data_IF_612386981068
#
_entry.id   IF_612386981068
#
_cell.length_a   1.000
_cell.length_b   1.000
_cell.length_c   1.000
_cell.angle_alpha   90.00
_cell.angle_beta   90.00
_cell.angle_gamma   90.00
#
_symmetry.space_group_name_H-M   'P 1'
#
loop_
_entity.id
_entity.type
_entity.pdbx_description
1 polymer ?
#
# COMPACT_ATOMS: atom_id res chain seq x y z
N UNK A 1 -51.37 -13.93 -60.78
CA UNK A 1 -52.00 -12.78 -59.72
C UNK A 1 -50.94 -13.00 -58.60
N UNK A 2 -49.89 -11.77 -58.60
CA UNK A 2 -48.50 -11.87 -57.79
C UNK A 2 -49.18 -10.98 -56.54
N UNK A 3 -48.42 -11.81 -55.48
CA UNK A 3 -48.57 -10.85 -54.56
C UNK A 3 -47.12 -11.45 -53.65
N UNK A 4 -46.18 -10.60 -53.55
CA UNK A 4 -45.04 -10.19 -52.80
C UNK A 4 -44.95 -9.63 -51.35
N UNK A 5 -44.84 -10.15 -50.42
CA UNK A 5 -44.94 -10.31 -48.99
C UNK A 5 -43.28 -9.88 -48.58
N UNK A 6 -43.09 -8.43 -48.00
CA UNK A 6 -41.83 -8.25 -47.56
C UNK A 6 -41.38 -8.87 -46.49
N UNK A 7 -40.22 -9.88 -46.40
CA UNK A 7 -39.40 -10.02 -45.02
C UNK A 7 -38.17 -9.31 -45.27
N UNK A 8 -38.31 -8.02 -44.44
CA UNK A 8 -37.71 -6.97 -43.98
C UNK A 8 -37.98 -6.74 -42.97
N UNK A 9 -36.71 -6.65 -41.64
CA UNK A 9 -36.66 -5.93 -40.67
C UNK A 9 -36.86 -6.83 -38.98
N UNK A 10 -35.93 -7.75 -39.12
CA UNK A 10 -35.39 -8.24 -37.95
C UNK A 10 -33.80 -8.55 -37.55
N UNK A 11 -33.23 -7.63 -37.99
CA UNK A 11 -31.30 -7.68 -37.80
C UNK A 11 -30.86 -6.57 -37.41
N UNK A 12 -31.50 -5.67 -36.57
CA UNK A 12 -30.80 -5.06 -35.95
C UNK A 12 -31.03 -4.83 -34.06
N UNK A 13 -30.57 -5.15 -33.10
CA UNK A 13 -30.34 -4.76 -31.86
C UNK A 13 -29.59 -5.88 -30.77
N UNK A 14 -28.76 -6.44 -31.57
CA UNK A 14 -28.24 -7.09 -30.17
C UNK A 14 -26.77 -6.90 -30.32
N UNK A 15 -26.06 -5.43 -30.71
CA UNK A 15 -25.07 -4.88 -29.88
C UNK A 15 -25.23 -3.71 -28.68
N UNK A 16 -24.34 -4.50 -27.94
CA UNK A 16 -24.02 -2.95 -26.70
C UNK A 16 -24.53 -3.61 -25.76
N UNK A 17 -23.66 -4.78 -25.10
CA UNK A 17 -23.26 -4.52 -23.45
C UNK A 17 -21.96 -5.34 -23.39
N UNK A 18 -21.05 -5.25 -24.41
CA UNK A 18 -19.21 -5.23 -23.84
C UNK A 18 -19.36 -3.98 -22.75
N UNK A 19 -20.01 -3.99 -21.53
CA UNK A 19 -19.29 -3.09 -20.34
C UNK A 19 -17.99 -3.49 -20.40
N UNK A 20 -16.88 -3.21 -20.78
CA UNK A 20 -15.61 -3.32 -20.31
C UNK A 20 -15.24 -3.26 -18.80
N UNK A 21 -15.24 -4.23 -17.88
CA UNK A 21 -14.57 -3.91 -16.72
C UNK A 21 -13.06 -4.05 -16.69
N UNK A 22 -12.85 -2.61 -16.87
CA UNK A 22 -11.55 -1.85 -17.46
C UNK A 22 -10.99 -2.56 -15.31
N UNK A 23 -9.73 -3.24 -15.61
CA UNK A 23 -9.59 -3.53 -14.66
C UNK A 23 -8.49 -2.16 -13.67
N UNK A 24 -9.50 -2.44 -12.58
CA UNK A 24 -8.71 -1.61 -11.41
C UNK A 24 -7.21 -1.01 -11.15
N UNK A 25 -5.65 -0.50 -12.36
CA UNK A 25 -4.76 -0.64 -12.73
C UNK A 25 -4.72 0.72 -11.83
N UNK A 26 -5.23 1.37 -10.75
CA UNK A 26 -4.87 2.80 -10.10
C UNK A 26 -3.77 2.97 -9.17
N UNK A 27 -3.35 1.62 -8.95
CA UNK A 27 -2.71 1.88 -7.73
C UNK A 27 -1.03 1.24 -8.03
N UNK A 28 -0.83 0.44 -9.00
CA UNK A 28 0.80 0.07 -9.63
C UNK A 28 1.06 2.06 -10.26
N UNK A 29 0.66 2.74 -10.17
CA UNK A 29 0.44 4.43 -10.98
C UNK A 29 1.12 5.09 -10.00
N UNK A 30 1.16 4.87 -8.45
CA UNK A 30 1.72 5.54 -7.54
C UNK A 30 3.61 5.50 -8.05
N UNK A 31 3.92 4.31 -8.30
CA UNK A 31 5.23 4.18 -8.49
C UNK A 31 5.91 5.06 -9.61
N UNK A 32 4.74 5.34 -10.55
CA UNK A 32 5.59 6.17 -11.91
C UNK A 32 5.30 7.58 -11.41
N UNK A 33 4.82 7.77 -10.32
CA UNK A 33 4.62 9.68 -9.70
C UNK A 33 6.26 9.96 -9.27
N UNK A 34 6.21 11.04 -9.75
CA UNK A 34 7.35 12.14 -9.20
C UNK A 34 7.14 11.69 -7.76
N UNK A 35 8.82 11.61 -7.06
CA UNK A 35 9.33 11.68 -5.57
C UNK A 35 9.25 12.74 -5.43
N UNK A 36 8.97 13.99 -4.47
CA UNK A 36 8.72 15.02 -3.78
C UNK A 36 9.37 14.62 -2.58
N UNK A 37 10.64 15.75 -2.34
CA UNK A 37 10.80 15.42 -0.68
C UNK A 37 11.41 17.15 -0.43
N UNK A 38 10.33 17.52 0.55
CA UNK A 38 11.00 18.27 1.29
C UNK A 38 11.71 18.86 3.02
N UNK A 39 12.22 19.26 3.12
CA UNK A 39 13.21 19.16 4.56
C UNK A 39 13.81 20.68 4.54
N UNK A 40 14.23 20.89 6.22
CA UNK A 40 14.71 21.94 6.52
C UNK A 40 16.12 22.21 5.69
N UNK A 41 16.68 21.07 5.66
CA UNK A 41 18.54 20.75 4.55
C UNK A 41 18.72 19.72 3.78
N UNK A 42 19.80 19.66 2.91
CA UNK A 42 19.71 18.75 2.20
C UNK A 42 21.04 18.56 1.79
N UNK A 43 21.67 17.34 1.85
CA UNK A 43 23.30 17.22 1.59
C UNK A 43 23.52 15.66 0.13
N UNK A 44 23.81 15.87 -0.56
CA UNK A 44 24.45 15.11 -1.85
C UNK A 44 25.62 14.80 -1.86
N UNK A 45 25.79 13.40 -1.95
CA UNK A 45 26.81 13.17 -2.33
C UNK A 45 26.92 12.50 -3.65
N UNK A 46 27.21 12.99 -4.62
CA UNK A 46 27.18 12.47 -5.94
C UNK A 46 28.27 10.98 -6.34
N UNK A 47 29.59 11.07 -5.76
CA UNK A 47 30.15 10.02 -5.86
C UNK A 47 29.52 8.39 -4.96
N UNK A 48 28.96 8.58 -4.06
CA UNK A 48 28.20 7.66 -3.54
C UNK A 48 26.42 7.41 -3.81
N UNK A 49 26.09 8.47 -4.95
CA UNK A 49 25.20 8.39 -5.48
C UNK A 49 23.42 8.27 -3.90
N UNK A 50 24.01 9.10 -3.00
CA UNK A 50 23.05 9.39 -1.98
C UNK A 50 22.91 10.94 -1.89
N UNK A 51 21.79 11.60 -1.19
CA UNK A 51 21.43 12.42 -0.70
C UNK A 51 20.58 12.28 0.58
N UNK A 52 20.69 12.67 1.34
CA UNK A 52 20.12 13.05 3.26
C UNK A 52 19.14 14.73 3.09
N UNK A 53 18.83 14.54 3.51
CA UNK A 53 17.85 15.05 4.03
C UNK A 53 17.31 15.27 5.24
N UNK A 54 17.56 16.48 6.06
CA UNK A 54 17.22 16.81 7.29
C UNK A 54 16.34 18.02 7.46
N UNK A 55 15.93 17.63 9.22
CA UNK A 55 14.80 18.14 9.83
C UNK A 55 12.82 18.16 8.75
N UNK A 56 12.17 18.06 9.55
CA UNK A 56 10.61 17.77 9.34
C UNK A 56 10.76 17.01 8.49
N UNK A 57 10.93 16.30 7.30
CA UNK A 57 11.26 15.65 6.09
C UNK A 57 10.33 15.04 5.93
N UNK A 58 9.51 15.70 4.42
CA UNK A 58 8.23 15.31 4.00
C UNK A 58 8.73 14.30 2.62
N UNK A 59 8.44 12.72 2.38
CA UNK A 59 8.46 12.75 1.26
C UNK A 59 7.09 12.10 0.78
N UNK A 60 7.10 12.47 -0.38
CA UNK A 60 5.50 12.11 -0.90
C UNK A 60 5.89 11.81 -2.83
N UNK A 61 4.88 10.52 -3.04
CA UNK A 61 4.82 9.68 -4.38
C UNK A 61 3.44 9.26 -4.49
N UNK A 62 2.60 10.08 -5.23
CA UNK A 62 1.08 9.88 -5.63
C UNK A 62 0.83 9.57 -4.15
N UNK A 63 0.02 8.67 -3.60
CA UNK A 63 -0.68 8.72 -2.29
C UNK A 63 0.22 8.13 -1.14
N UNK A 64 1.68 7.60 -1.79
CA UNK A 64 2.84 7.66 -0.62
C UNK A 64 3.21 9.00 0.65
N UNK A 65 2.90 8.95 1.48
CA UNK A 65 3.61 10.11 2.12
C UNK A 65 4.08 9.34 3.51
N UNK A 66 5.56 10.32 3.48
CA UNK A 66 6.77 9.62 4.36
C UNK A 66 7.18 10.55 5.58
N UNK A 67 7.08 10.60 6.61
CA UNK A 67 7.04 12.12 7.81
C UNK A 67 8.43 11.51 8.37
N UNK A 68 9.49 11.96 8.64
CA UNK A 68 10.38 11.88 9.22
C UNK A 68 11.45 12.70 9.98
N UNK A 69 12.55 12.55 10.63
CA UNK A 69 13.33 13.73 10.99
C UNK A 69 14.51 13.77 10.00
N UNK A 70 14.20 12.22 9.47
CA UNK A 70 16.03 12.49 8.66
C UNK A 70 15.20 11.46 7.70
N UNK A 71 15.83 11.56 5.94
CA UNK A 71 15.68 10.48 5.12
C UNK A 71 17.25 11.04 4.72
N UNK A 72 17.45 9.20 4.19
CA UNK A 72 18.92 9.34 3.01
C UNK A 72 18.07 8.12 2.12
N UNK A 73 18.35 8.84 1.06
CA UNK A 73 18.13 8.34 -0.23
C UNK A 73 19.42 7.22 -1.52
N UNK A 74 18.93 6.60 -1.61
CA UNK A 74 20.35 6.22 -2.37
C UNK A 74 19.52 6.32 -3.86
N UNK A 75 20.35 6.88 -5.30
CA UNK A 75 20.07 6.47 -6.58
C UNK A 75 20.62 5.81 -7.29
N UNK A 76 20.02 5.01 -8.41
CA UNK A 76 21.10 4.83 -9.75
C UNK A 76 21.14 5.48 -10.88
N UNK A 77 21.44 5.24 -12.08
CA UNK A 77 20.62 5.61 -13.05
C UNK A 77 19.34 5.40 -13.56
N UNK A 78 19.03 4.49 -12.80
CA UNK A 78 17.12 4.34 -13.14
C UNK A 78 16.57 4.85 -12.15
N UNK A 79 16.28 5.77 -11.41
CA UNK A 79 16.13 6.32 -10.21
C UNK A 79 16.41 5.67 -8.68
N UNK A 80 15.47 6.35 -8.17
CA UNK A 80 15.28 5.94 -6.31
C UNK A 80 15.39 4.69 -6.32
N UNK A 81 16.09 4.05 -5.64
CA UNK A 81 16.12 2.89 -5.70
C UNK A 81 16.03 2.12 -4.00
N UNK A 82 16.29 2.66 -3.24
CA UNK A 82 16.59 2.61 -1.51
C UNK A 82 16.55 4.06 -0.50
N UNK A 83 15.34 3.68 0.07
CA UNK A 83 15.39 5.06 1.25
C UNK A 83 15.43 4.30 2.73
N UNK A 84 16.01 5.47 3.76
CA UNK A 84 15.73 5.35 5.32
C UNK A 84 15.35 6.13 5.36
N UNK A 85 14.49 6.00 6.15
CA UNK A 85 13.47 7.54 7.02
C UNK A 85 13.65 6.89 8.51
N UNK A 86 14.07 7.83 9.62
CA UNK A 86 14.47 7.94 11.03
C UNK A 86 13.81 8.58 11.50
N UNK A 87 13.39 8.99 12.71
CA UNK A 87 12.27 9.63 13.25
C UNK A 87 11.45 9.31 14.64
N UNK A 88 11.07 9.82 15.36
CA UNK A 88 10.52 9.41 16.93
C UNK A 88 9.13 9.64 17.16
N UNK A 89 8.05 9.46 16.42
CA UNK A 89 8.52 8.03 14.90
C UNK A 89 8.94 8.52 13.69
N UNK A 90 9.64 7.74 13.22
CA UNK A 90 9.05 8.42 11.36
C UNK A 90 7.88 7.53 11.13
N UNK A 91 6.60 8.33 10.50
CA UNK A 91 5.57 7.70 9.59
C UNK A 91 5.20 7.67 8.02
N UNK A 92 4.48 6.40 8.14
CA UNK A 92 4.26 6.22 6.65
C UNK A 92 2.78 5.81 6.41
N UNK A 93 2.33 6.02 4.81
CA UNK A 93 1.04 6.66 5.09
C UNK A 93 0.68 6.48 3.63
N UNK A 94 0.27 4.91 3.26
CA UNK A 94 0.02 4.92 1.61
C UNK A 94 -2.02 4.21 1.68
N UNK A 95 -1.99 4.45 0.29
CA UNK A 95 -3.36 3.83 0.06
C UNK A 95 -3.29 2.59 -0.05
N UNK A 96 -4.34 1.55 0.07
CA UNK A 96 -4.45 0.74 -0.37
C UNK A 96 -4.58 -0.25 -1.24
N UNK A 97 -4.00 -1.14 -1.84
CA UNK A 97 -4.61 -1.18 -3.49
C UNK A 97 -5.78 -2.15 -3.39
N UNK A 98 -6.52 -2.27 -4.10
CA UNK A 98 -8.13 -2.34 -4.17
C UNK A 98 -9.18 -2.14 -3.61
N UNK A 99 -8.87 -0.95 -2.64
CA UNK A 99 -9.65 -0.18 -1.73
C UNK A 99 -9.58 1.36 -1.22
N UNK A 100 -10.69 2.34 -1.01
CA UNK A 100 -10.77 3.07 -0.28
C UNK A 100 -9.49 3.49 0.34
N UNK A 101 -8.67 2.18 1.50
CA UNK A 101 -8.45 2.98 2.92
C UNK A 101 -6.96 2.84 2.61
N UNK A 102 -6.69 3.30 4.06
CA UNK A 102 -5.17 3.70 3.84
C UNK A 102 -4.85 2.59 4.69
N UNK A 103 -3.37 2.70 5.00
CA UNK A 103 -2.47 1.79 5.94
C UNK A 103 -1.58 3.01 6.37
N UNK A 104 -1.64 3.05 7.92
CA UNK A 104 -0.89 4.13 8.37
C UNK A 104 0.09 2.96 9.20
N UNK A 105 1.65 3.22 9.06
CA UNK A 105 2.61 2.48 9.60
C UNK A 105 3.43 3.68 10.41
N UNK A 106 4.08 3.52 11.43
CA UNK A 106 4.87 4.07 12.37
C UNK A 106 5.72 3.45 12.94
N UNK A 107 7.00 3.77 13.19
CA UNK A 107 8.43 2.80 13.75
C UNK A 107 9.81 3.99 13.64
N UNK A 108 10.78 3.38 14.47
CA UNK A 108 11.72 4.97 14.88
C UNK A 108 12.61 4.97 13.41
N UNK A 109 12.53 3.61 12.31
CA UNK A 109 13.54 3.49 11.22
C UNK A 109 12.11 2.84 10.44
N UNK A 110 12.26 3.50 9.07
CA UNK A 110 11.41 2.76 7.95
C UNK A 110 12.62 2.62 6.74
N UNK A 111 12.46 1.41 6.28
CA UNK A 111 13.40 1.51 5.26
C UNK A 111 12.41 1.02 4.04
N UNK A 112 12.90 1.92 2.25
CA UNK A 112 11.97 1.12 1.50
C UNK A 112 12.79 0.98 0.35
N UNK A 113 12.64 -0.57 -0.14
CA UNK A 113 13.43 -1.38 -1.05
C UNK A 113 12.63 -1.07 -2.40
N UNK A 114 12.56 -0.49 -3.27
CA UNK A 114 12.09 -0.38 -4.49
C UNK A 114 11.86 -1.30 -5.35
N UNK A 115 13.25 -1.88 -5.43
CA UNK A 115 13.48 -3.17 -6.59
C UNK A 115 13.22 -4.33 -5.88
N UNK A 116 13.01 -4.24 -4.62
CA UNK A 116 12.44 -5.57 -3.91
C UNK A 116 11.05 -5.17 -3.89
N UNK A 117 10.41 -4.31 -4.14
CA UNK A 117 9.01 -4.02 -3.52
C UNK A 117 8.64 -3.82 -1.80
N UNK A 118 9.55 -3.88 -1.12
CA UNK A 118 9.50 -3.97 0.20
C UNK A 118 9.47 -2.91 1.27
N UNK A 119 8.51 -3.07 2.20
CA UNK A 119 8.59 -1.23 3.41
C UNK A 119 9.12 -2.39 4.21
N UNK A 120 10.24 -2.34 5.33
CA UNK A 120 10.34 -2.49 6.46
C UNK A 120 10.46 -1.70 7.66
N UNK A 121 9.92 -2.00 8.61
CA UNK A 121 9.46 -0.91 10.07
C UNK A 121 10.44 -1.75 11.02
N UNK A 122 10.97 -0.95 11.34
CA UNK A 122 12.18 -1.63 12.75
C UNK A 122 11.57 -0.56 14.17
N UNK A 123 11.51 -0.91 14.60
CA UNK A 123 11.55 -0.51 16.86
C UNK A 123 10.23 -0.64 16.43
N UNK A 124 9.49 -0.66 17.57
CA UNK A 124 8.21 -0.18 17.89
C UNK A 124 7.14 -0.11 16.71
N UNK A 125 7.13 -0.82 16.10
CA UNK A 125 6.67 -1.10 14.57
C UNK A 125 5.12 -0.80 15.32
N UNK A 126 4.19 -0.24 14.66
CA UNK A 126 2.54 -0.67 14.49
C UNK A 126 2.23 -0.19 13.27
N UNK A 127 1.10 -0.35 13.04
CA UNK A 127 0.18 -0.76 11.68
C UNK A 127 -1.10 -0.76 12.15
N UNK A 128 -1.68 0.33 11.58
CA UNK A 128 -3.34 0.40 11.46
C UNK A 128 -3.72 0.30 10.10
N UNK A 129 -4.80 -0.05 9.72
CA UNK A 129 -5.66 0.06 8.76
C UNK A 129 -7.18 1.01 9.05
N UNK A 130 -7.91 1.58 7.87
CA UNK A 130 -9.15 3.03 7.97
C UNK A 130 -10.25 1.27 8.74
N UNK A 131 -9.97 -0.04 7.93
CA UNK A 131 -10.72 -0.89 8.94
C UNK A 131 -10.80 -0.97 10.08
N UNK A 132 -10.00 -0.57 10.95
CA UNK A 132 -9.57 -0.21 12.43
C UNK A 132 -8.86 -1.28 12.98
N UNK A 133 -8.22 -2.42 12.08
CA UNK A 133 -7.01 -3.50 12.54
C UNK A 133 -5.99 -2.51 13.07
N UNK A 134 -4.98 -3.23 14.23
CA UNK A 134 -4.22 -2.40 14.59
C UNK A 134 -3.29 -3.60 14.83
N UNK A 135 -2.04 -3.40 14.25
CA UNK A 135 -0.94 -4.64 14.40
C UNK A 135 0.48 -3.95 15.19
N UNK A 136 0.92 -4.44 16.15
CA UNK A 136 1.84 -3.80 16.64
C UNK A 136 3.17 -5.24 16.94
N UNK A 137 4.03 -4.51 17.02
CA UNK A 137 5.75 -5.51 16.91
C UNK A 137 6.61 -4.74 16.95
N UNK A 138 7.56 -4.96 17.06
CA UNK A 138 9.14 -4.62 17.31
C UNK A 138 9.82 -4.15 15.35
N UNK A 139 9.47 -5.69 14.56
CA UNK A 139 9.49 -5.48 13.74
C UNK A 139 7.87 -5.90 12.59
N UNK A 140 8.03 -4.97 11.35
CA UNK A 140 7.01 -5.47 10.17
C UNK A 140 7.67 -5.01 8.87
N UNK A 141 7.31 -6.15 8.20
CA UNK A 141 7.75 -6.31 6.73
C UNK A 141 6.47 -6.10 6.26
N UNK A 142 5.88 -5.64 4.91
CA UNK A 142 5.00 -5.19 3.92
C UNK A 142 5.85 -5.68 2.29
N UNK A 143 5.67 -6.61 1.72
CA UNK A 143 6.27 -7.06 0.46
C UNK A 143 4.58 -6.98 -0.50
N UNK A 144 5.07 -5.50 -1.47
CA UNK A 144 3.82 -4.85 -1.92
C UNK A 144 3.46 -5.82 -3.12
N UNK A 145 4.25 -7.00 -4.33
CA UNK A 145 3.92 -7.88 -5.15
C UNK A 145 2.99 -9.09 -4.47
N UNK A 146 3.21 -9.40 -3.31
CA UNK A 146 2.88 -10.67 -2.89
C UNK A 146 1.58 -10.30 -1.91
N UNK A 147 1.52 -8.75 -1.12
CA UNK A 147 0.55 -8.56 -0.35
C UNK A 147 0.50 -8.80 0.76
N UNK A 148 1.74 -8.99 0.98
CA UNK A 148 1.95 -10.03 2.85
C UNK A 148 2.84 -9.34 3.39
N UNK A 149 2.10 -9.57 4.78
CA UNK A 149 2.58 -8.54 6.05
C UNK A 149 3.39 -9.85 7.11
N UNK A 150 4.18 -9.37 7.31
CA UNK A 150 5.27 -10.28 8.56
C UNK A 150 5.47 -9.42 9.65
N UNK A 151 5.17 -10.18 11.08
CA UNK A 151 5.72 -9.28 12.19
C UNK A 151 6.60 -10.07 13.03
N UNK A 152 7.46 -9.62 13.83
CA UNK A 152 7.74 -10.16 14.68
C UNK A 152 8.14 -9.17 15.94
N UNK A 153 8.27 -10.01 17.26
CA UNK A 153 8.17 -9.62 18.42
C UNK A 153 9.75 -8.44 18.92
N UNK A 154 10.58 -9.08 18.05
CA UNK A 154 12.06 -9.22 17.50
C UNK A 154 12.79 -9.29 16.41
N UNK A 155 13.15 -7.41 15.90
CA UNK A 155 13.52 -7.42 14.56
C UNK A 155 15.19 -8.12 15.14
N UNK A 156 15.87 -8.39 14.00
CA UNK A 156 17.51 -9.32 13.99
C UNK A 156 18.32 -8.10 14.56
N UNK A 157 18.00 -6.96 14.75
CA UNK A 157 18.81 -5.49 15.33
C UNK A 157 18.17 -4.88 16.43
N UNK A 158 16.89 -5.25 16.96
CA UNK A 158 16.70 -4.37 17.97
C UNK A 158 17.32 -5.13 19.53
N UNK A 159 17.08 -3.20 19.71
CA UNK A 159 17.90 -2.92 21.14
C UNK A 159 16.56 -3.27 22.22
N UNK A 160 15.90 -3.71 22.38
CA UNK A 160 14.47 -3.96 22.74
C UNK A 160 14.84 -5.12 23.77
N UNK A 161 14.36 -5.57 25.03
CA UNK A 161 14.09 -6.44 26.08
C UNK A 161 13.34 -7.60 25.37
N UNK A 162 14.42 -8.64 25.59
CA UNK A 162 13.50 -9.57 25.22
C UNK A 162 12.20 -10.03 26.13
N UNK A 163 11.18 -10.29 25.77
CA UNK A 163 9.65 -10.51 26.68
C UNK A 163 8.58 -9.74 25.43
N UNK A 164 8.99 -8.80 24.50
CA UNK A 164 7.42 -8.42 23.37
C UNK A 164 7.21 -9.39 22.65
N UNK A 165 5.72 -9.57 22.69
CA UNK A 165 4.61 -10.10 22.03
C UNK A 165 3.99 -9.25 21.22
N UNK A 166 3.66 -9.82 19.79
CA UNK A 166 2.85 -9.27 18.65
C UNK A 166 1.65 -9.12 19.56
N UNK A 167 1.09 -7.82 19.31
CA UNK A 167 -0.26 -7.59 19.49
C UNK A 167 -1.09 -7.37 17.78
N UNK A 168 -2.09 -8.31 17.83
CA UNK A 168 -3.09 -7.70 16.87
C UNK A 168 -4.45 -7.74 17.41
N UNK A 169 -5.28 -6.48 16.80
CA UNK A 169 -6.66 -5.92 17.16
C UNK A 169 -7.24 -6.44 15.54
N UNK A 170 -7.89 -7.15 15.55
CA UNK A 170 -9.00 -7.12 14.43
C UNK A 170 -10.40 -7.13 14.01
N UNK A 171 -11.20 -5.68 13.49
CA UNK A 171 -12.39 -5.20 13.90
C UNK A 171 -13.44 -6.09 12.65
N UNK A 172 -14.23 -6.97 13.51
CA UNK A 172 -15.44 -7.60 12.35
C UNK A 172 -15.76 -7.09 11.29
N UNK A 173 -15.46 -7.26 10.28
CA UNK A 173 -16.55 -6.12 9.32
C UNK A 173 -17.93 -6.87 9.56
N UNK A 174 -19.15 -6.01 9.84
CA UNK A 174 -20.18 -5.77 9.99
C UNK A 174 -20.93 -6.50 8.41
N UNK A 175 -21.37 -7.57 8.82
CA UNK A 175 -22.14 -7.58 7.44
C UNK A 175 -23.16 -6.47 7.19
N UNK A 176 -23.04 -6.23 5.70
CA UNK A 176 -24.38 -5.19 5.20
C UNK A 176 -25.52 -5.81 5.48
N UNK A 177 -26.74 -5.34 5.63
CA UNK A 177 -27.62 -5.70 6.03
C UNK A 177 -28.16 -5.53 4.76
N UNK A 178 -28.38 -7.00 4.06
CA UNK A 178 -29.19 -7.26 2.59
C UNK A 178 -27.89 -8.63 1.96
N UNK A 179 -27.44 -9.30 2.67
CA UNK A 179 -26.69 -10.63 2.00
C UNK A 179 -27.85 -11.71 2.35
N UNK A 180 -28.88 -12.14 1.49
CA UNK A 180 -30.02 -13.35 1.66
C UNK A 180 -29.21 -14.36 2.11
N UNK A 181 -29.83 -15.26 3.06
CA UNK A 181 -29.32 -16.40 3.89
C UNK A 181 -28.98 -17.38 2.92
N UNK A 182 -28.12 -18.17 3.11
CA UNK A 182 -28.38 -19.57 2.26
C UNK A 182 -29.52 -20.38 2.59
N UNK A 183 -30.55 -20.52 1.20
CA UNK A 183 -31.52 -21.56 1.65
C UNK A 183 -31.15 -22.72 2.18
N UNK A 184 -31.91 -22.83 3.52
CA UNK A 184 -31.44 -24.42 3.79
C UNK A 184 -32.51 -25.37 2.88
N UNK A 185 -31.81 -25.49 2.02
CA UNK A 185 -32.33 -26.92 0.90
C UNK A 185 -32.89 -28.08 1.67
N UNK A 186 -34.26 -28.33 1.78
CA UNK A 186 -35.10 -28.97 2.32
C UNK A 186 -34.56 -30.38 1.68
N UNK A 187 -34.42 -31.34 2.66
CA UNK A 187 -34.24 -32.90 2.17
C UNK A 187 -35.50 -33.33 2.55
N UNK A 188 -35.72 -33.70 1.71
CA UNK A 188 -36.48 -34.88 0.83
C UNK A 188 -36.08 -36.22 0.93
#
# INVERSE_FOLDING_TARGET
MFRRGTRRRAAALMVLSMLACAPALAERADRDKPVNIESDSMTADEAKKTATFDGKVVLTQGSLVIRAERIVVRQDNEGFQYGVATGNPATFRHKQDGTAGYIDCQASRIEYDNKADRVEFFNDARLRRDSGDDIRGDYISYDARTERFSVKSRGEDSPAPRGGRVQVTIVPKKASPGAPAPDAGQQK
#
